data_IF_250248853471
#
_entry.id   IF_250248853471
#
_cell.length_a   1.000
_cell.length_b   1.000
_cell.length_c   1.000
_cell.angle_alpha   90.00
_cell.angle_beta   90.00
_cell.angle_gamma   90.00
#
_symmetry.space_group_name_H-M   'P 1'
#
loop_
_entity.id
_entity.type
_entity.pdbx_description
1 polymer ?
#
# COMPACT_ATOMS: atom_id res chain seq x y z
N UNK A 1 41.26 -25.85 51.33
CA UNK A 1 40.60 -24.39 51.21
C UNK A 1 39.39 -25.21 49.71
N UNK A 2 38.00 -25.22 49.81
CA UNK A 2 37.29 -25.45 48.50
C UNK A 2 36.58 -24.02 48.61
N UNK A 3 36.65 -23.98 46.88
CA UNK A 3 36.14 -23.04 46.35
C UNK A 3 34.57 -23.50 46.12
N UNK A 4 33.24 -22.96 46.20
CA UNK A 4 31.50 -23.51 45.75
C UNK A 4 31.47 -23.59 44.43
N UNK A 5 31.06 -24.36 43.77
CA UNK A 5 30.50 -24.37 42.67
C UNK A 5 29.19 -24.08 42.62
N UNK A 6 28.87 -22.87 42.03
CA UNK A 6 28.13 -22.21 41.41
C UNK A 6 26.60 -22.86 40.87
N UNK A 7 25.62 -23.59 41.08
CA UNK A 7 24.65 -24.34 40.51
C UNK A 7 23.89 -23.07 39.65
N UNK A 8 24.35 -23.17 38.21
CA UNK A 8 22.73 -22.42 37.88
C UNK A 8 21.31 -22.97 37.54
N UNK A 9 20.61 -22.39 38.01
CA UNK A 9 19.18 -22.76 37.54
C UNK A 9 18.66 -22.05 36.37
N UNK A 10 18.25 -22.61 35.55
CA UNK A 10 17.35 -22.98 33.84
C UNK A 10 15.96 -21.95 34.58
N UNK A 11 15.90 -21.20 34.06
CA UNK A 11 14.33 -20.50 34.73
C UNK A 11 13.75 -20.43 33.31
N UNK A 12 12.63 -21.43 33.11
CA UNK A 12 11.78 -20.97 31.86
C UNK A 12 10.58 -20.17 32.32
N UNK A 13 10.56 -19.71 30.91
CA UNK A 13 9.30 -18.36 31.01
C UNK A 13 9.11 -18.09 29.75
N UNK A 14 8.25 -18.73 28.57
CA UNK A 14 6.98 -18.22 28.41
C UNK A 14 6.20 -17.48 28.12
N UNK A 15 6.17 -17.09 26.47
CA UNK A 15 4.89 -16.38 25.61
C UNK A 15 4.48 -15.24 26.27
N UNK A 16 4.54 -14.14 25.48
CA UNK A 16 3.54 -12.78 25.46
C UNK A 16 4.12 -12.01 24.55
N UNK A 17 3.06 -11.59 23.32
CA UNK A 17 2.33 -11.59 23.15
C UNK A 17 2.02 -11.51 21.75
N UNK A 18 1.29 -11.90 20.92
CA UNK A 18 -0.26 -11.39 20.74
C UNK A 18 -0.78 -10.00 20.17
N UNK A 19 -1.40 -10.55 18.99
CA UNK A 19 -2.40 -9.85 18.37
C UNK A 19 -1.66 -8.78 17.09
N UNK A 20 -1.49 -8.74 15.77
CA UNK A 20 -2.85 -7.13 14.64
C UNK A 20 -2.59 -8.31 13.84
N UNK A 21 -4.02 -9.15 13.76
CA UNK A 21 -4.46 -9.35 12.58
C UNK A 21 -5.97 -8.88 12.82
N UNK A 22 -6.27 -7.65 11.62
CA UNK A 22 -6.77 -7.15 11.17
C UNK A 22 -6.71 -5.87 10.68
N UNK A 23 -6.55 -6.13 9.11
CA UNK A 23 -6.80 -5.11 8.14
C UNK A 23 -6.88 -5.80 7.26
N UNK A 24 -7.08 -6.79 5.98
CA UNK A 24 -7.03 -7.33 4.87
C UNK A 24 -8.95 -7.27 4.26
N UNK A 25 -8.51 -6.38 3.74
CA UNK A 25 -9.78 -6.32 2.73
C UNK A 25 -9.42 -5.00 1.93
N UNK A 26 -9.20 -4.65 0.90
CA UNK A 26 -9.72 -4.81 -0.52
C UNK A 26 -9.39 -4.64 -1.75
N UNK A 27 -8.29 -5.39 -2.49
CA UNK A 27 -8.00 -4.88 -3.63
C UNK A 27 -7.86 -6.42 -4.15
N UNK A 28 -9.13 -6.61 -5.48
CA UNK A 28 -9.08 -7.74 -6.57
C UNK A 28 -9.80 -8.45 -6.36
N UNK A 29 -11.09 -7.86 -6.66
CA UNK A 29 -12.37 -8.93 -8.02
C UNK A 29 -11.64 -8.19 -9.15
N UNK A 30 -11.40 -9.13 -9.56
CA UNK A 30 -11.49 -9.14 -11.32
C UNK A 30 -11.21 -10.35 -11.79
N UNK A 31 -12.23 -11.57 -11.34
CA UNK A 31 -12.62 -12.64 -11.47
C UNK A 31 -14.05 -12.78 -12.05
N UNK A 32 -14.56 -12.22 -12.99
CA UNK A 32 -16.24 -12.78 -13.26
C UNK A 32 -15.94 -13.93 -13.89
N UNK A 33 -16.23 -14.86 -13.27
CA UNK A 33 -17.05 -16.50 -13.75
C UNK A 33 -17.33 -16.90 -12.61
N UNK A 34 -18.78 -17.31 -12.40
CA UNK A 34 -19.60 -18.51 -12.71
C UNK A 34 -19.27 -19.23 -11.43
N UNK A 35 -19.84 -19.44 -10.30
CA UNK A 35 -20.50 -20.42 -9.61
C UNK A 35 -21.37 -20.35 -8.33
N UNK A 36 -22.85 -20.42 -8.95
CA UNK A 36 -24.04 -20.83 -7.96
C UNK A 36 -24.07 -21.16 -6.89
N UNK A 37 -24.31 -20.90 -5.81
CA UNK A 37 -25.11 -21.61 -4.61
C UNK A 37 -24.71 -22.87 -3.72
N UNK A 38 -24.61 -22.34 -2.55
CA UNK A 38 -24.46 -23.20 -1.59
C UNK A 38 -25.04 -22.57 -0.64
N UNK A 39 -26.31 -22.87 0.32
CA UNK A 39 -26.67 -22.89 1.34
C UNK A 39 -26.13 -23.80 2.47
N UNK A 40 -25.93 -23.57 3.07
CA UNK A 40 -25.94 -24.23 4.58
C UNK A 40 -25.33 -23.39 5.86
N UNK A 41 -26.03 -22.75 7.13
CA UNK A 41 -27.28 -23.17 7.88
C UNK A 41 -26.06 -23.74 8.78
N UNK A 42 -25.68 -23.16 9.88
CA UNK A 42 -25.23 -23.28 11.17
C UNK A 42 -26.09 -22.43 12.31
N UNK A 43 -27.09 -22.91 13.08
CA UNK A 43 -27.82 -22.34 14.04
C UNK A 43 -27.02 -23.36 15.77
N UNK A 44 -26.57 -22.34 16.22
CA UNK A 44 -27.37 -22.18 18.02
C UNK A 44 -25.75 -22.44 18.65
N UNK A 45 -25.43 -21.13 19.63
CA UNK A 45 -26.14 -21.60 21.01
C UNK A 45 -25.67 -20.08 22.10
N UNK A 46 -27.02 -20.03 22.37
CA UNK A 46 -27.19 -18.50 23.06
C UNK A 46 -25.91 -19.22 24.47
N UNK A 47 -26.03 -18.37 25.29
CA UNK A 47 -25.38 -18.29 26.60
C UNK A 47 -25.72 -16.96 27.52
N UNK A 48 -25.97 -17.01 28.39
CA UNK A 48 -26.78 -16.15 29.31
C UNK A 48 -26.06 -15.48 30.26
N UNK A 49 -25.28 -14.38 30.58
CA UNK A 49 -24.69 -13.58 31.47
C UNK A 49 -24.94 -12.20 31.88
N UNK A 50 -25.51 -12.29 33.22
CA UNK A 50 -25.95 -10.96 33.46
C UNK A 50 -25.12 -10.14 34.78
N UNK A 51 -25.31 -8.67 34.53
CA UNK A 51 -24.84 -7.44 36.00
C UNK A 51 -24.02 -6.95 36.00
N UNK A 52 -23.72 -6.17 35.49
CA UNK A 52 -23.94 -4.44 36.42
C UNK A 52 -22.34 -4.21 36.61
N UNK A 53 -21.53 -2.81 37.50
CA UNK A 53 -22.80 -1.83 37.02
C UNK A 53 -22.18 -0.68 36.72
N UNK A 54 -22.82 0.52 36.95
CA UNK A 54 -22.92 2.04 36.66
C UNK A 54 -21.32 2.77 36.63
N UNK A 55 -20.98 3.73 36.09
CA UNK A 55 -20.65 4.88 36.25
C UNK A 55 -20.93 6.26 35.57
N UNK A 56 -21.39 6.88 36.17
CA UNK A 56 -21.77 8.35 35.84
C UNK A 56 -20.41 9.39 35.92
N UNK A 57 -20.09 9.91 34.35
CA UNK A 57 -19.53 11.06 35.12
C UNK A 57 -19.79 12.34 33.93
N UNK A 58 -20.84 13.29 34.28
CA UNK A 58 -21.07 14.70 33.82
C UNK A 58 -19.70 15.49 33.56
N UNK A 59 -19.20 15.96 32.67
CA UNK A 59 -19.08 18.01 32.55
C UNK A 59 -19.06 18.66 31.22
N UNK A 60 -19.93 19.81 31.28
CA UNK A 60 -20.07 21.36 30.59
C UNK A 60 -18.88 21.05 30.27
N UNK A 61 -18.69 22.13 29.16
CA UNK A 61 -18.22 23.38 28.62
C UNK A 61 -18.70 23.27 26.95
N UNK A 62 -19.34 24.29 26.35
CA UNK A 62 -19.40 25.87 26.63
C UNK A 62 -18.28 26.79 25.64
N UNK A 63 -18.67 26.62 24.46
CA UNK A 63 -17.84 27.80 23.48
C UNK A 63 -18.65 27.97 22.02
N UNK A 64 -19.37 29.08 21.71
CA UNK A 64 -20.21 29.83 20.60
C UNK A 64 -18.84 30.31 19.77
N UNK A 65 -19.89 30.41 18.69
CA UNK A 65 -19.12 31.41 17.19
C UNK A 65 -19.95 30.33 16.25
N UNK A 66 -21.30 31.08 15.91
CA UNK A 66 -21.75 32.83 15.65
C UNK A 66 -20.77 32.66 14.15
N UNK A 67 -21.79 33.15 13.17
CA UNK A 67 -21.79 33.71 11.64
C UNK A 67 -22.94 33.27 10.63
N UNK A 68 -24.17 34.30 10.78
CA UNK A 68 -25.04 34.18 10.14
C UNK A 68 -24.58 34.50 8.60
N UNK A 69 -25.48 34.10 7.79
CA UNK A 69 -26.02 34.55 6.44
C UNK A 69 -26.13 35.83 5.92
N UNK A 70 -25.25 36.96 5.26
CA UNK A 70 -26.43 37.49 3.97
C UNK A 70 -26.24 38.33 3.60
N UNK A 71 -26.44 38.50 1.96
CA UNK A 71 -26.55 39.76 0.94
C UNK A 71 -25.58 40.75 0.45
N UNK A 72 -24.66 40.10 -0.55
CA UNK A 72 -24.52 40.82 -1.36
C UNK A 72 -24.88 40.80 -2.77
N UNK A 73 -25.62 41.80 -3.36
CA UNK A 73 -26.65 41.78 -4.39
C UNK A 73 -26.54 43.11 -4.42
N UNK A 74 -25.79 43.68 -5.84
CA UNK A 74 -25.53 44.95 -6.43
C UNK A 74 -25.50 44.87 -8.05
N UNK A 75 -26.23 45.20 -8.44
CA UNK A 75 -26.70 45.34 -10.24
C UNK A 75 -25.81 46.21 -10.93
N UNK A 76 -24.94 45.84 -11.67
CA UNK A 76 -24.86 46.99 -12.79
C UNK A 76 -24.77 45.82 -14.17
N UNK A 77 -25.30 46.63 -15.09
CA UNK A 77 -25.58 46.10 -16.54
C UNK A 77 -24.07 46.27 -17.52
N UNK A 78 -24.21 45.62 -18.24
CA UNK A 78 -22.91 45.75 -19.37
C UNK A 78 -24.04 44.87 -20.60
N UNK A 79 -24.75 45.40 -21.36
CA UNK A 79 -25.05 44.98 -22.51
C UNK A 79 -24.04 44.84 -23.69
N UNK A 80 -23.53 44.12 -23.60
CA UNK A 80 -22.85 43.30 -25.28
C UNK A 80 -23.56 42.46 -26.10
N UNK A 81 -24.45 43.26 -27.49
CA UNK A 81 -24.65 42.32 -28.23
C UNK A 81 -23.53 42.05 -28.95
N UNK A 82 -23.29 40.73 -29.42
CA UNK A 82 -22.61 40.32 -30.26
C UNK A 82 -23.78 39.33 -31.23
N UNK A 83 -24.37 40.04 -32.27
CA UNK A 83 -24.59 39.05 -33.40
C UNK A 83 -24.07 38.00 -34.05
N UNK A 84 -24.47 37.21 -34.02
CA UNK A 84 -23.77 35.54 -34.50
C UNK A 84 -23.74 35.87 -36.28
N UNK A 85 -22.14 35.92 -36.27
CA UNK A 85 -21.48 36.14 -37.34
C UNK A 85 -21.87 34.88 -38.54
N UNK A 86 -22.35 34.96 -39.74
CA UNK A 86 -22.59 33.67 -40.58
C UNK A 86 -21.47 33.50 -40.97
N UNK A 87 -21.51 32.05 -40.48
CA UNK A 87 -20.29 31.05 -40.97
C UNK A 87 -20.23 30.92 -42.63
N UNK A 88 -19.08 31.18 -43.15
CA UNK A 88 -18.63 30.81 -44.00
C UNK A 88 -18.56 29.39 -44.87
N UNK A 89 -19.66 28.88 -45.73
CA UNK A 89 -20.34 27.92 -46.15
C UNK A 89 -19.47 27.99 -47.36
N UNK A 90 -17.83 27.57 -47.16
CA UNK A 90 -16.89 27.28 -48.22
C UNK A 90 -17.06 25.68 -48.49
N UNK A 91 -17.33 24.83 -49.54
CA UNK A 91 -17.36 23.54 -49.58
C UNK A 91 -15.95 22.76 -49.18
N UNK A 92 -15.34 22.34 -48.30
CA UNK A 92 -13.94 21.58 -48.40
C UNK A 92 -14.33 20.66 -49.24
N UNK A 93 -13.53 20.63 -50.03
CA UNK A 93 -12.81 19.38 -50.98
C UNK A 93 -12.30 18.60 -50.34
N UNK A 94 -12.80 17.20 -49.77
CA UNK A 94 -12.33 16.39 -48.89
C UNK A 94 -11.33 16.17 -49.79
N UNK A 95 -10.18 15.99 -49.62
CA UNK A 95 -8.64 15.36 -50.13
C UNK A 95 -9.39 13.73 -49.41
N UNK A 96 -9.83 12.98 -50.22
CA UNK A 96 -10.12 11.60 -50.02
C UNK A 96 -8.30 10.80 -49.78
N UNK A 97 -7.81 10.34 -48.73
CA UNK A 97 -6.82 9.55 -48.93
C UNK A 97 -7.13 7.89 -48.88
N UNK A 98 -6.24 7.45 -49.99
CA UNK A 98 -6.36 6.15 -50.08
C UNK A 98 -6.51 5.10 -48.96
N UNK A 99 -7.35 4.36 -48.36
CA UNK A 99 -7.15 3.57 -46.94
C UNK A 99 -6.21 2.65 -46.98
N UNK A 100 -4.88 2.94 -47.16
CA UNK A 100 -3.42 2.36 -47.01
C UNK A 100 -3.50 1.36 -45.79
N UNK A 101 -3.24 0.03 -47.33
CA UNK A 101 -3.64 -1.42 -46.72
C UNK A 101 -2.88 -1.80 -45.09
N UNK A 102 -3.83 -2.16 -44.34
CA UNK A 102 -3.42 -2.16 -43.22
C UNK A 102 -2.29 -3.71 -42.94
N UNK A 103 -0.94 -3.35 -43.12
CA UNK A 103 0.20 -4.30 -43.03
C UNK A 103 0.13 -4.25 -41.80
N UNK A 104 -0.01 -5.78 -41.08
CA UNK A 104 -0.04 -6.14 -40.33
C UNK A 104 1.60 -6.02 -39.45
N UNK A 105 2.11 -5.20 -39.14
CA UNK A 105 3.23 -5.33 -38.35
C UNK A 105 3.38 -5.86 -37.22
N UNK A 106 3.80 -7.26 -36.45
CA UNK A 106 3.77 -7.67 -35.58
C UNK A 106 5.25 -7.25 -34.33
N UNK A 107 5.11 -7.01 -34.02
CA UNK A 107 6.50 -6.86 -33.09
C UNK A 107 6.98 -8.13 -33.00
N UNK A 108 8.41 -8.04 -32.98
CA UNK A 108 8.92 -9.24 -32.14
C UNK A 108 8.90 -9.89 -30.72
N UNK A 109 8.53 -11.16 -30.57
CA UNK A 109 8.61 -11.29 -28.69
C UNK A 109 9.64 -11.25 -28.42
N UNK A 110 9.12 -10.13 -27.26
CA UNK A 110 10.00 -9.70 -25.71
C UNK A 110 10.98 -10.87 -25.28
N UNK A 111 11.78 -10.96 -25.00
CA UNK A 111 12.75 -11.70 -24.30
C UNK A 111 12.05 -12.20 -22.43
N UNK A 112 12.10 -13.02 -22.07
CA UNK A 112 11.72 -13.06 -20.71
C UNK A 112 12.02 -12.25 -19.64
N UNK A 113 12.01 -11.75 -18.65
CA UNK A 113 12.44 -11.16 -17.85
C UNK A 113 13.38 -12.23 -16.56
N UNK A 114 14.40 -11.13 -16.15
CA UNK A 114 14.91 -12.96 -15.04
C UNK A 114 14.40 -12.36 -13.86
N UNK A 115 14.10 -13.57 -13.03
CA UNK A 115 13.52 -13.26 -11.50
C UNK A 115 14.16 -12.21 -10.52
N UNK A 116 13.58 -11.94 -9.85
CA UNK A 116 13.60 -11.07 -8.63
C UNK A 116 14.26 -11.57 -7.14
N UNK A 117 13.58 -13.21 -7.30
CA UNK A 117 14.48 -13.96 -6.51
C UNK A 117 14.64 -15.16 -7.17
N UNK A 118 15.55 -16.37 -6.67
CA UNK A 118 15.83 -17.56 -7.10
C UNK A 118 15.09 -18.52 -5.59
N UNK A 119 15.16 -19.88 -6.42
CA UNK A 119 15.04 -21.21 -5.43
C UNK A 119 16.60 -21.40 -5.28
N UNK A 120 16.85 -22.33 -4.05
CA UNK A 120 15.44 -22.39 -3.62
C UNK A 120 15.30 -21.00 -2.27
N UNK A 121 13.77 -20.64 -2.21
CA UNK A 121 13.71 -20.24 -1.82
C UNK A 121 13.49 -19.76 0.10
N UNK A 122 14.53 -19.11 1.04
CA UNK A 122 14.39 -18.47 2.28
C UNK A 122 13.17 -19.54 2.95
N UNK A 123 13.49 -19.94 4.24
CA UNK A 123 12.47 -20.28 5.02
C UNK A 123 11.98 -19.06 6.01
N UNK A 124 10.62 -19.55 6.16
CA UNK A 124 10.12 -18.21 6.82
C UNK A 124 10.77 -17.62 8.21
N UNK A 125 10.44 -16.54 8.17
CA UNK A 125 11.12 -15.83 9.36
C UNK A 125 11.15 -14.33 9.92
N UNK A 126 11.22 -14.16 10.80
CA UNK A 126 11.03 -12.48 11.63
C UNK A 126 11.93 -12.29 12.29
N UNK A 127 12.08 -10.65 12.58
CA UNK A 127 12.83 -10.08 13.40
C UNK A 127 12.79 -8.83 13.57
N UNK A 128 12.79 -8.73 14.75
CA UNK A 128 13.14 -6.80 15.67
C UNK A 128 13.98 -6.28 15.38
N UNK A 129 14.17 -5.09 15.04
CA UNK A 129 15.51 -4.15 15.39
C UNK A 129 16.10 -4.27 14.15
N UNK A 130 16.45 -5.19 13.30
CA UNK A 130 17.19 -6.18 12.23
C UNK A 130 16.67 -6.36 11.40
N UNK A 131 17.42 -6.23 10.39
CA UNK A 131 16.82 -7.17 9.01
C UNK A 131 16.61 -8.69 9.30
N UNK A 132 16.00 -9.48 8.51
CA UNK A 132 15.57 -11.43 8.88
C UNK A 132 16.76 -11.69 7.38
N UNK A 133 16.93 -12.55 8.45
CA UNK A 133 18.20 -13.53 7.24
C UNK A 133 17.32 -13.95 6.09
N UNK A 134 17.57 -13.85 4.52
CA UNK A 134 17.02 -14.26 3.63
C UNK A 134 16.21 -13.37 3.11
N UNK A 135 16.13 -11.98 3.88
CA UNK A 135 15.36 -10.70 2.99
C UNK A 135 16.13 -10.36 1.48
N UNK A 136 15.09 -10.22 0.71
CA UNK A 136 14.90 -10.09 -0.60
C UNK A 136 16.38 -9.15 -1.27
N UNK A 137 17.05 -8.68 -1.54
CA UNK A 137 18.20 -8.11 -2.18
C UNK A 137 17.64 -7.13 -3.59
N UNK A 138 16.39 -7.42 -3.94
CA UNK A 138 15.33 -6.46 -4.93
C UNK A 138 15.01 -5.26 -3.69
N UNK A 139 14.84 -5.54 -2.52
CA UNK A 139 13.99 -4.95 -1.98
C UNK A 139 15.50 -4.17 -0.49
N UNK A 140 15.98 -3.24 -1.05
CA UNK A 140 16.84 -2.67 -0.67
C UNK A 140 16.50 -1.41 0.29
N UNK A 141 17.12 -2.12 1.76
CA UNK A 141 16.61 -0.78 3.05
C UNK A 141 17.28 0.14 2.43
N UNK A 142 15.80 1.18 3.10
CA UNK A 142 17.14 3.32 2.97
C UNK A 142 18.41 3.33 3.40
N UNK A 143 19.61 3.43 3.36
CA UNK A 143 20.81 3.20 4.37
C UNK A 143 20.28 4.79 5.88
N UNK A 144 19.55 5.63 5.83
CA UNK A 144 19.25 6.11 6.78
C UNK A 144 17.86 5.69 7.71
N UNK A 145 17.56 4.37 7.35
CA UNK A 145 16.50 4.08 7.81
C UNK A 145 16.79 2.87 8.99
N UNK A 146 16.05 2.97 10.50
CA UNK A 146 16.38 2.27 11.44
C UNK A 146 15.01 1.34 11.17
N UNK A 147 15.36 0.01 10.82
CA UNK A 147 14.32 -1.40 11.04
C UNK A 147 13.72 -1.13 12.50
N UNK A 148 12.52 -1.16 12.17
CA UNK A 148 11.51 -1.66 13.34
C UNK A 148 11.20 -3.13 13.20
N UNK A 149 10.96 -3.73 12.24
CA UNK A 149 10.65 -4.91 12.73
C UNK A 149 10.81 -5.55 10.73
N UNK A 150 10.89 -6.68 10.51
CA UNK A 150 11.04 -7.38 8.88
C UNK A 150 10.79 -9.25 9.18
N UNK A 151 10.24 -9.38 8.13
CA UNK A 151 9.27 -10.75 8.10
C UNK A 151 9.78 -10.83 6.62
N UNK A 152 9.59 -12.61 6.33
CA UNK A 152 10.34 -13.35 5.48
C UNK A 152 9.04 -14.75 5.35
N UNK A 153 8.47 -14.93 4.03
CA UNK A 153 7.53 -16.32 4.36
C UNK A 153 7.49 -16.53 2.82
N UNK A 154 7.26 -17.74 2.72
CA UNK A 154 7.84 -18.72 1.59
C UNK A 154 6.73 -19.58 1.35
N UNK A 155 6.12 -19.44 0.15
CA UNK A 155 5.33 -20.71 0.03
C UNK A 155 4.88 -20.92 -1.54
N UNK A 156 5.23 -22.27 -1.85
CA UNK A 156 6.17 -22.39 -3.07
C UNK A 156 7.02 -21.89 -3.60
N UNK A 157 6.62 -21.21 -5.10
CA UNK A 157 7.46 -20.26 -5.71
C UNK A 157 7.19 -18.66 -5.29
N UNK A 158 6.65 -18.83 -3.97
CA UNK A 158 6.06 -17.32 -3.90
C UNK A 158 6.82 -16.86 -2.65
N UNK A 159 7.36 -15.80 -2.58
CA UNK A 159 8.28 -15.29 -1.11
C UNK A 159 7.33 -13.80 -0.93
N UNK A 160 7.08 -13.43 0.09
CA UNK A 160 6.16 -12.69 0.97
C UNK A 160 6.98 -12.04 1.76
N UNK A 161 7.49 -10.56 1.65
CA UNK A 161 8.49 -10.05 1.88
C UNK A 161 7.87 -8.48 3.26
N UNK A 162 8.22 -8.57 4.37
CA UNK A 162 7.97 -7.30 4.92
C UNK A 162 8.48 -6.39 5.77
N UNK A 163 9.21 -5.15 5.54
CA UNK A 163 9.60 -4.54 5.96
C UNK A 163 9.07 -3.27 6.88
N UNK A 164 9.09 -2.97 8.06
CA UNK A 164 8.95 -1.18 8.44
C UNK A 164 10.49 -0.56 9.33
N UNK A 165 9.86 0.54 8.99
CA UNK A 165 11.36 1.28 9.46
C UNK A 165 10.84 2.51 9.91
N UNK A 166 11.86 3.23 10.39
CA UNK A 166 11.58 4.70 10.75
C UNK A 166 12.77 5.54 10.00
N UNK A 167 12.82 6.67 9.22
CA UNK A 167 13.84 7.53 8.86
C UNK A 167 13.56 9.05 9.35
N UNK A 168 14.84 9.62 9.43
CA UNK A 168 14.76 11.23 9.21
C UNK A 168 14.57 11.87 8.04
N UNK A 169 14.52 11.39 7.23
CA UNK A 169 14.22 12.04 5.67
C UNK A 169 12.70 12.09 6.01
N UNK A 170 12.37 13.10 4.76
CA UNK A 170 10.90 12.99 4.66
C UNK A 170 10.55 12.54 3.90
N UNK A 171 9.11 12.43 3.84
CA UNK A 171 8.05 11.38 2.96
C UNK A 171 8.24 11.20 1.73
N UNK A 172 8.67 12.16 0.55
CA UNK A 172 8.94 12.65 -0.73
C UNK A 172 10.34 11.86 -0.95
N UNK A 173 11.41 12.09 0.13
CA UNK A 173 12.29 11.91 -0.21
C UNK A 173 12.68 10.01 0.18
N UNK A 174 11.55 9.68 0.50
CA UNK A 174 11.41 7.99 0.73
C UNK A 174 11.09 7.73 -0.26
N UNK A 175 10.24 7.77 -0.84
CA UNK A 175 9.53 7.99 -2.39
C UNK A 175 10.42 7.91 -3.03
N UNK A 176 10.78 8.52 -3.57
CA UNK A 176 11.56 9.13 -4.98
C UNK A 176 13.14 8.53 -4.75
N UNK A 177 13.63 7.94 -3.14
CA UNK A 177 14.66 6.97 -3.14
C UNK A 177 13.96 5.64 -3.99
N UNK A 178 13.04 5.27 -3.11
CA UNK A 178 12.50 3.71 -3.78
C UNK A 178 12.13 3.50 -5.30
N UNK A 179 11.24 4.90 -5.85
CA UNK A 179 11.13 4.80 -6.91
C UNK A 179 12.61 4.81 -7.70
N UNK A 180 13.83 5.10 -7.33
CA UNK A 180 14.73 5.03 -8.26
C UNK A 180 15.58 3.82 -7.91
N UNK A 181 15.31 3.13 -7.16
CA UNK A 181 16.06 1.86 -6.50
C UNK A 181 14.97 0.35 -7.74
N UNK A 182 13.89 0.86 -6.90
CA UNK A 182 12.70 0.02 -7.84
C UNK A 182 12.60 0.08 -9.21
N UNK A 183 12.89 1.56 -10.25
CA UNK A 183 13.47 1.11 -11.39
C UNK A 183 14.83 0.24 -12.11
N UNK A 184 15.19 0.35 -11.06
CA UNK A 184 16.81 -0.57 -11.65
C UNK A 184 16.43 -2.02 -11.88
N UNK A 185 15.58 -2.44 -10.78
CA UNK A 185 15.18 -3.51 -11.27
C UNK A 185 13.68 -4.06 -12.25
N UNK A 186 13.43 -2.93 -12.64
CA UNK A 186 12.08 -2.88 -13.71
C UNK A 186 10.58 -2.59 -13.04
N UNK A 187 10.97 -2.30 -11.94
CA UNK A 187 9.38 -2.18 -11.26
C UNK A 187 9.16 -0.90 -11.26
N UNK A 188 7.88 -0.61 -11.92
CA UNK A 188 7.48 0.44 -12.20
C UNK A 188 6.64 1.17 -11.60
N UNK A 189 6.20 2.30 -10.65
CA UNK A 189 5.61 2.51 -9.28
C UNK A 189 4.30 3.40 -9.74
N UNK A 190 3.06 3.50 -9.28
CA UNK A 190 2.35 4.29 -9.08
C UNK A 190 1.67 4.87 -7.54
N UNK A 191 1.16 5.71 -7.64
CA UNK A 191 0.65 6.52 -6.77
C UNK A 191 -0.84 5.62 -6.32
N UNK A 192 -1.08 5.10 -5.24
CA UNK A 192 -2.50 4.49 -4.78
C UNK A 192 -3.40 5.29 -3.51
N UNK A 193 -4.08 5.20 -3.54
CA UNK A 193 -4.84 5.93 -2.22
C UNK A 193 -4.33 5.55 -1.07
N UNK A 194 -4.59 6.38 -0.10
CA UNK A 194 -3.67 6.35 1.19
C UNK A 194 -4.90 6.55 2.05
N UNK A 195 -5.08 6.08 3.41
CA UNK A 195 -5.91 6.34 4.23
C UNK A 195 -5.31 7.45 5.13
N UNK A 196 -5.32 8.55 6.13
CA UNK A 196 -4.79 8.96 7.34
C UNK A 196 -3.43 9.86 7.33
N UNK A 197 -3.66 10.37 6.10
CA UNK A 197 -2.42 11.05 5.76
C UNK A 197 -1.20 10.69 5.62
N UNK A 198 -1.43 9.33 5.50
CA UNK A 198 -0.32 8.80 4.36
C UNK A 198 0.41 8.73 2.87
N UNK A 199 0.93 8.58 2.68
CA UNK A 199 1.06 8.48 1.43
C UNK A 199 1.33 6.56 0.78
N UNK A 200 0.84 6.12 -0.79
CA UNK A 200 1.11 4.76 -0.55
C UNK A 200 1.48 4.96 -2.09
N UNK A 201 1.98 3.95 -2.70
CA UNK A 201 2.38 3.76 -3.62
C UNK A 201 2.65 1.77 -4.26
N UNK A 202 2.35 1.53 -5.64
CA UNK A 202 2.27 0.32 -5.48
C UNK A 202 3.33 0.38 -6.80
N UNK A 203 4.45 -0.67 -6.81
CA UNK A 203 5.44 -1.05 -7.91
C UNK A 203 4.90 -2.49 -8.22
N UNK A 204 5.20 -2.60 -9.74
CA UNK A 204 4.97 -3.83 -10.18
C UNK A 204 5.68 -4.57 -11.52
N UNK A 205 5.84 -5.37 -11.65
CA UNK A 205 6.87 -5.97 -12.52
C UNK A 205 6.44 -7.52 -13.17
N UNK A 206 5.08 -7.55 -14.17
CA UNK A 206 5.23 -8.99 -14.52
C UNK A 206 3.91 -9.29 -12.56
N UNK A 207 4.67 -10.53 -12.49
CA UNK A 207 3.84 -11.58 -11.48
C UNK A 207 4.86 -10.57 -10.13
N UNK A 208 5.29 -9.91 -10.30
CA UNK A 208 6.06 -9.39 -8.81
C UNK A 208 5.35 -8.42 -8.53
N UNK A 209 5.06 -7.90 -7.10
CA UNK A 209 4.59 -6.48 -7.10
C UNK A 209 4.56 -6.32 -4.89
N UNK A 210 5.17 -4.57 -5.35
CA UNK A 210 5.83 -4.14 -3.70
C UNK A 210 4.87 -2.96 -3.59
N UNK A 211 4.17 -2.78 -2.44
CA UNK A 211 3.49 -1.77 -2.16
C UNK A 211 4.76 -1.12 -0.82
N UNK A 212 4.38 0.42 -0.98
CA UNK A 212 5.39 1.27 0.07
C UNK A 212 4.00 2.04 0.44
N UNK A 213 3.83 2.21 2.07
CA UNK A 213 3.26 2.61 2.29
C UNK A 213 4.30 3.92 3.42
N UNK A 214 4.25 5.24 3.17
CA UNK A 214 4.62 6.49 3.89
C UNK A 214 3.71 7.13 5.07
N UNK A 215 4.51 7.15 5.85
CA UNK A 215 3.72 8.31 6.62
C UNK A 215 4.47 9.18 7.50
N UNK A 216 4.34 10.48 7.36
CA UNK A 216 4.94 11.59 8.13
C UNK A 216 4.79 11.33 9.46
N UNK A 217 6.03 11.83 10.54
CA UNK A 217 6.53 11.71 11.71
C UNK A 217 5.80 12.86 12.18
N UNK A 218 5.31 13.04 13.56
CA UNK A 218 4.96 14.30 13.84
C UNK A 218 6.50 15.23 14.44
N UNK A 219 7.13 14.34 14.97
CA UNK A 219 8.47 14.80 15.54
C UNK A 219 9.66 15.17 14.24
N UNK A 220 8.98 15.28 13.37
CA UNK A 220 10.09 15.16 12.29
C UNK A 220 10.29 13.37 11.39
N UNK A 221 10.79 13.76 10.36
CA UNK A 221 11.22 12.44 9.41
C UNK A 221 9.72 11.50 9.32
N UNK A 222 9.73 10.49 8.91
CA UNK A 222 8.98 9.42 8.28
C UNK A 222 9.05 8.23 8.84
N UNK A 223 7.24 7.27 8.84
CA UNK A 223 7.69 5.85 9.27
C UNK A 223 7.41 5.69 7.52
N UNK A 224 7.70 4.20 7.20
CA UNK A 224 7.27 3.27 6.44
C UNK A 224 7.50 1.95 6.54
N UNK A 225 6.50 1.40 5.55
CA UNK A 225 6.59 0.20 5.63
C UNK A 225 6.33 -0.08 3.77
N UNK A 226 6.98 -1.44 3.78
CA UNK A 226 7.20 -2.24 2.80
C UNK A 226 6.33 -3.46 2.76
N UNK A 227 5.45 -3.77 1.52
CA UNK A 227 5.16 -4.90 1.42
C UNK A 227 5.18 -5.61 -0.04
N UNK A 228 6.15 -6.86 -0.34
CA UNK A 228 6.43 -7.23 -1.43
C UNK A 228 6.04 -8.92 -1.49
N UNK A 229 5.49 -9.17 -3.23
CA UNK A 229 5.72 -10.32 -2.87
C UNK A 229 6.10 -10.60 -3.89
N UNK A 230 7.16 -11.59 -4.58
CA UNK A 230 7.63 -11.75 -5.45
C UNK A 230 7.45 -13.61 -5.85
N UNK A 231 7.62 -13.55 -7.11
CA UNK A 231 7.81 -14.45 -7.80
C UNK A 231 9.20 -15.43 -8.11
N UNK A 232 9.57 -16.63 -7.52
CA UNK A 232 11.02 -17.24 -8.05
C UNK A 232 11.01 -17.66 -9.59
N UNK A 233 9.78 -17.73 -10.27
CA UNK A 233 9.69 -18.17 -11.53
C UNK A 233 9.20 -17.05 -12.16
N UNK A 234 9.73 -16.92 -13.76
CA UNK A 234 9.93 -16.21 -14.57
C UNK A 234 9.01 -16.19 -15.72
#
# INVERSE_FOLDING_TARGET
>A
MGTPKKLVTPRRLIAVGAVLAAVVLVVGIGFTALSSGMSTGQAGKSAHGSAGPSSSNSATDDSAAGADTETGADTEAGAADTTPSPRPTAPRTATEVEAGGSVSHTLPPSAPSAPLVSLPLPASASALKKLVTGFPVAVLVMPSATIVDSSVSSSGDILQATLSAKTTADSDDVITYYEKQFAKVGLVGSSTPASGGSLSYSFVRGSNSIALTVKPSKSGGSTFTLFGVLNASA
#
